data_IF_700194119977
#
_entry.id   IF_700194119977
#
_cell.length_a   1.000
_cell.length_b   1.000
_cell.length_c   1.000
_cell.angle_alpha   90.00
_cell.angle_beta   90.00
_cell.angle_gamma   90.00
#
_symmetry.space_group_name_H-M   'P 1'
#
loop_
_entity.id
_entity.type
_entity.pdbx_description
1 polymer ?
#
# COMPACT_ATOMS: atom_id res chain seq x y z
N UNK A 1 -11.72 53.07 -6.54
CA UNK A 1 -12.19 51.87 -5.03
C UNK A 1 -13.19 50.84 -5.49
N UNK A 2 -12.77 49.67 -6.08
CA UNK A 2 -13.59 48.80 -7.35
C UNK A 2 -13.18 47.55 -6.39
N UNK A 3 -13.56 47.25 -4.93
CA UNK A 3 -13.29 46.06 -4.62
C UNK A 3 -14.34 44.62 -5.07
N UNK A 4 -13.59 43.56 -5.88
CA UNK A 4 -14.27 42.53 -6.06
C UNK A 4 -13.19 41.88 -5.97
N UNK A 5 -13.46 41.17 -4.57
CA UNK A 5 -12.77 39.85 -4.58
C UNK A 5 -13.74 38.65 -5.06
N UNK A 6 -13.05 38.02 -5.96
CA UNK A 6 -13.24 37.00 -6.52
C UNK A 6 -13.15 35.83 -5.63
N UNK A 7 -13.47 35.71 -4.38
CA UNK A 7 -13.44 34.73 -3.79
C UNK A 7 -13.37 33.04 -4.88
N UNK A 8 -12.36 32.99 -5.01
CA UNK A 8 -12.27 30.98 -5.94
C UNK A 8 -12.76 30.51 -4.37
N UNK A 9 -14.30 29.68 -4.18
CA UNK A 9 -14.26 28.75 -3.55
C UNK A 9 -12.54 28.01 -3.82
N UNK A 10 -11.96 27.19 -2.96
CA UNK A 10 -10.99 26.62 -2.91
C UNK A 10 -11.33 25.13 -3.16
N UNK A 11 -10.71 24.27 -4.03
CA UNK A 11 -10.66 24.00 -4.42
C UNK A 11 -10.57 22.69 -3.58
N UNK A 12 -11.52 22.05 -3.38
CA UNK A 12 -12.11 20.80 -2.29
C UNK A 12 -11.23 19.71 -3.17
N UNK A 13 -10.03 19.72 -2.19
CA UNK A 13 -9.48 18.55 -2.44
C UNK A 13 -10.12 17.20 -2.10
N UNK A 14 -10.90 16.46 -3.33
CA UNK A 14 -11.36 15.16 -2.74
C UNK A 14 -10.09 14.62 -2.38
N UNK A 15 -9.73 14.73 -0.55
CA UNK A 15 -8.79 14.16 -0.14
C UNK A 15 -9.61 12.64 -0.11
N UNK A 16 -9.39 11.66 -1.42
CA UNK A 16 -9.98 10.31 -1.80
C UNK A 16 -9.90 9.85 -0.91
N UNK A 17 -10.47 9.91 0.80
CA UNK A 17 -10.88 8.80 1.92
C UNK A 17 -11.45 7.82 0.84
N UNK A 18 -10.89 6.76 0.67
CA UNK A 18 -11.52 5.72 0.00
C UNK A 18 -12.46 4.82 0.43
N UNK A 19 -12.86 5.21 1.51
CA UNK A 19 -14.11 4.65 1.90
C UNK A 19 -15.30 4.59 1.24
N UNK A 20 -15.46 2.93 1.30
CA UNK A 20 -16.49 2.38 0.59
C UNK A 20 -17.62 3.39 1.05
N UNK A 21 -18.73 3.60 -0.14
CA UNK A 21 -20.13 4.20 0.28
C UNK A 21 -20.97 3.17 0.89
N UNK A 22 -21.51 3.54 1.36
CA UNK A 22 -23.39 2.66 1.88
C UNK A 22 -23.28 1.46 0.99
N UNK A 23 -23.74 2.34 -0.48
CA UNK A 23 -24.14 1.40 -1.49
C UNK A 23 -23.17 0.18 -1.69
N UNK A 24 -22.20 0.47 -1.76
CA UNK A 24 -21.06 -0.51 -1.86
C UNK A 24 -21.28 -1.47 -1.00
N UNK A 25 -20.99 -0.81 -0.19
CA UNK A 25 -20.92 -2.29 1.57
C UNK A 25 -22.21 -2.73 1.59
N UNK A 26 -23.18 -2.00 0.86
CA UNK A 26 -24.46 -3.69 0.73
C UNK A 26 -24.44 -4.35 -0.29
N UNK A 27 -23.60 -3.80 -1.56
CA UNK A 27 -23.17 -4.68 -2.41
C UNK A 27 -22.36 -5.78 -1.83
N UNK A 28 -21.43 -5.29 -1.04
CA UNK A 28 -20.55 -6.47 -0.66
C UNK A 28 -21.11 -7.65 0.11
N UNK A 29 -22.02 -7.32 1.16
CA UNK A 29 -22.62 -8.04 1.95
C UNK A 29 -23.47 -8.72 1.58
N UNK A 30 -24.58 -8.48 0.22
CA UNK A 30 -25.07 -9.08 -0.59
C UNK A 30 -24.46 -9.99 -1.34
N UNK A 31 -23.27 -9.40 -2.07
CA UNK A 31 -22.37 -10.96 -2.67
C UNK A 31 -22.01 -12.19 -2.18
N UNK A 32 -21.37 -11.47 -0.81
CA UNK A 32 -20.74 -12.12 0.08
C UNK A 32 -21.61 -12.99 0.89
N UNK A 33 -23.15 -12.69 1.09
CA UNK A 33 -24.18 -13.55 1.86
C UNK A 33 -24.32 -14.64 0.78
N UNK A 34 -23.99 -14.79 -0.63
CA UNK A 34 -24.48 -15.45 -0.93
C UNK A 34 -23.24 -17.08 -1.54
N UNK A 35 -21.61 -16.65 -0.96
CA UNK A 35 -21.00 -17.57 -1.02
C UNK A 35 -20.38 -18.18 0.62
N UNK A 36 -19.73 -19.20 0.77
CA UNK A 36 -19.43 -19.68 1.86
C UNK A 36 -18.14 -19.19 2.05
N UNK A 37 -17.86 -18.90 3.29
CA UNK A 37 -16.35 -18.22 4.06
C UNK A 37 -15.42 -19.57 4.04
N UNK A 38 -15.91 -20.72 4.26
CA UNK A 38 -14.97 -21.65 4.19
C UNK A 38 -14.57 -22.44 3.33
N UNK A 39 -15.32 -22.43 1.83
CA UNK A 39 -15.67 -23.53 0.58
C UNK A 39 -15.85 -22.39 -0.27
N UNK A 40 -14.85 -21.51 -0.54
CA UNK A 40 -14.66 -20.31 -1.60
C UNK A 40 -14.17 -21.16 -2.64
N UNK A 41 -14.54 -21.30 -4.22
CA UNK A 41 -14.13 -21.92 -4.94
C UNK A 41 -13.05 -20.78 -6.11
N UNK A 42 -12.23 -21.19 -6.79
CA UNK A 42 -11.63 -20.47 -7.45
C UNK A 42 -12.28 -19.40 -8.85
N UNK A 43 -13.30 -20.29 -9.23
CA UNK A 43 -14.19 -19.28 -10.04
C UNK A 43 -15.16 -18.43 -9.54
N UNK A 44 -15.52 -18.69 -7.98
CA UNK A 44 -16.53 -17.72 -7.11
C UNK A 44 -15.48 -16.81 -6.95
N UNK A 45 -14.71 -17.08 -6.24
CA UNK A 45 -13.19 -15.98 -6.13
C UNK A 45 -13.29 -14.71 -6.97
N UNK A 46 -13.08 -15.26 -8.32
CA UNK A 46 -13.40 -14.24 -9.62
C UNK A 46 -14.69 -13.65 -9.83
N UNK A 47 -15.99 -14.29 -9.60
CA UNK A 47 -16.84 -13.80 -9.88
C UNK A 47 -17.15 -12.49 -8.91
N UNK A 48 -17.16 -12.86 -7.10
CA UNK A 48 -16.67 -11.72 -6.08
C UNK A 48 -15.97 -10.54 -7.08
N UNK A 49 -14.60 -10.33 -7.07
CA UNK A 49 -13.71 -9.69 -7.70
C UNK A 49 -14.46 -8.86 -8.62
N UNK A 50 -15.23 -9.50 -9.97
CA UNK A 50 -15.65 -8.69 -11.08
C UNK A 50 -17.10 -8.27 -10.67
N UNK A 51 -17.59 -8.62 -9.83
CA UNK A 51 -18.93 -8.30 -9.23
C UNK A 51 -18.62 -6.89 -8.37
N UNK A 52 -17.82 -7.09 -7.72
CA UNK A 52 -16.73 -6.00 -6.50
C UNK A 52 -16.39 -4.69 -7.73
N UNK A 53 -15.63 -4.73 -8.44
CA UNK A 53 -14.80 -4.11 -9.99
C UNK A 53 -16.03 -3.54 -10.90
N UNK A 54 -17.25 -4.22 -11.16
CA UNK A 54 -17.96 -3.48 -11.61
C UNK A 54 -19.04 -2.64 -11.13
N UNK A 55 -18.98 -3.12 -9.65
CA UNK A 55 -19.37 -1.99 -8.69
C UNK A 55 -19.05 -0.84 -8.45
N UNK A 56 -17.68 -0.91 -8.66
CA UNK A 56 -16.78 0.40 -8.54
C UNK A 56 -15.86 0.26 -7.10
N UNK A 57 -16.29 -0.82 -6.68
CA UNK A 57 -15.52 -1.62 -5.49
C UNK A 57 -14.01 -1.55 -5.67
N UNK A 58 -12.91 -1.09 -5.08
CA UNK A 58 -11.38 -0.75 -5.35
C UNK A 58 -11.06 -1.82 -4.64
N UNK A 59 -10.08 -2.49 -4.90
CA UNK A 59 -9.59 -3.63 -4.22
C UNK A 59 -8.66 -2.81 -3.05
N UNK A 60 -8.65 -3.05 -1.73
CA UNK A 60 -7.79 -2.12 -0.93
C UNK A 60 -8.32 -2.66 0.79
N UNK A 61 -8.06 -1.90 1.83
CA UNK A 61 -8.12 -1.84 2.90
C UNK A 61 -9.47 -2.42 3.49
N UNK A 62 -10.27 -1.37 2.82
CA UNK A 62 -11.86 -1.07 3.23
C UNK A 62 -12.31 -2.25 2.96
N UNK A 63 -12.15 -2.74 1.45
CA UNK A 63 -12.48 -3.98 0.71
C UNK A 63 -12.18 -4.96 2.02
N UNK A 64 -11.24 -4.72 2.43
CA UNK A 64 -10.42 -5.99 2.73
C UNK A 64 -10.67 -6.19 4.21
N UNK A 65 -11.49 -5.21 5.19
CA UNK A 65 -11.87 -5.21 6.46
C UNK A 65 -13.31 -6.07 6.48
N UNK A 66 -14.13 -5.32 5.48
CA UNK A 66 -15.57 -5.52 5.29
C UNK A 66 -15.72 -7.08 4.72
N UNK A 67 -14.65 -7.35 4.23
CA UNK A 67 -14.83 -8.87 3.75
C UNK A 67 -14.66 -9.44 5.17
N UNK A 68 -13.54 -8.96 5.60
CA UNK A 68 -13.52 -9.97 7.08
C UNK A 68 -14.37 -10.09 8.58
N UNK A 69 -15.12 -9.28 8.01
CA UNK A 69 -16.40 -8.67 8.96
C UNK A 69 -17.47 -9.96 8.58
N UNK A 70 -17.45 -10.14 7.29
CA UNK A 70 -18.22 -11.35 6.63
C UNK A 70 -17.49 -12.62 6.98
N UNK A 71 -16.35 -12.45 7.67
CA UNK A 71 -15.17 -13.85 7.66
C UNK A 71 -14.54 -14.35 6.59
N UNK A 72 -14.58 -13.45 5.26
CA UNK A 72 -14.13 -13.81 4.49
C UNK A 72 -12.31 -12.98 4.15
N UNK A 73 -11.46 -13.95 4.05
CA UNK A 73 -9.97 -13.21 4.07
C UNK A 73 -9.97 -13.01 2.12
N UNK A 74 -9.45 -11.02 2.32
CA UNK A 74 -9.59 -10.48 0.69
C UNK A 74 -8.35 -10.51 0.05
N UNK A 75 -7.49 -11.40 0.80
CA UNK A 75 -6.23 -11.70 0.63
C UNK A 75 -6.07 -12.77 -0.61
N UNK A 76 -6.78 -13.70 0.35
CA UNK A 76 -6.92 -15.15 0.18
C UNK A 76 -8.15 -15.16 -1.08
N UNK A 77 -8.92 -14.65 -1.50
CA UNK A 77 -10.17 -14.30 -2.60
C UNK A 77 -9.60 -13.50 -3.50
N UNK A 78 -8.23 -12.73 -3.24
CA UNK A 78 -7.58 -12.03 -4.24
C UNK A 78 -6.37 -12.73 -5.19
N UNK A 79 -5.94 -13.56 -4.31
CA UNK A 79 -5.24 -14.53 -4.83
C UNK A 79 -5.65 -15.78 -5.45
N UNK A 80 -7.09 -16.34 -5.17
CA UNK A 80 -7.69 -17.59 -5.82
C UNK A 80 -8.72 -16.59 -7.06
N UNK A 81 -8.78 -15.08 -7.22
CA UNK A 81 -9.34 -14.68 -8.53
C UNK A 81 -8.04 -14.40 -9.52
N UNK A 82 -6.97 -15.00 -8.77
CA UNK A 82 -5.53 -14.60 -10.03
C UNK A 82 -5.38 -13.30 -9.89
N UNK A 83 -5.78 -12.28 -9.19
CA UNK A 83 -5.43 -11.32 -8.50
C UNK A 83 -4.02 -11.15 -8.19
N UNK A 84 -3.48 -12.39 -8.44
CA UNK A 84 -1.90 -12.44 -8.06
C UNK A 84 -1.16 -11.34 -8.13
N UNK A 85 -0.63 -10.44 -6.97
CA UNK A 85 0.59 -9.81 -7.04
C UNK A 85 1.37 -10.92 -7.89
N UNK A 86 1.93 -9.73 -9.81
CA UNK A 86 2.35 -10.33 -10.16
C UNK A 86 3.40 -11.51 -8.95
N UNK A 87 3.63 -12.86 -9.67
CA UNK A 87 4.58 -13.42 -8.81
C UNK A 87 6.40 -12.85 -9.07
N UNK A 88 6.25 -12.19 -8.01
CA UNK A 88 7.80 -11.17 -7.73
C UNK A 88 8.23 -12.51 -8.13
N UNK A 89 9.41 -13.02 -8.47
CA UNK A 89 10.34 -13.56 -8.24
C UNK A 89 10.45 -13.53 -7.13
N UNK A 90 10.82 -14.63 -6.36
CA UNK A 90 11.52 -14.79 -4.99
C UNK A 90 12.70 -13.60 -5.32
N UNK A 91 12.59 -12.79 -4.20
CA UNK A 91 13.89 -11.76 -4.12
C UNK A 91 15.21 -12.60 -4.33
N UNK A 92 16.19 -12.75 -5.16
CA UNK A 92 17.25 -13.32 -5.15
C UNK A 92 17.98 -13.19 -3.84
N UNK A 93 18.36 -14.65 -3.06
CA UNK A 93 18.42 -14.56 -1.81
C UNK A 93 19.64 -13.55 -1.79
N UNK A 94 19.20 -12.67 -0.88
CA UNK A 94 20.26 -11.59 -0.40
C UNK A 94 21.63 -12.51 -0.50
N UNK A 95 22.24 -12.13 -1.45
CA UNK A 95 23.98 -11.93 -1.43
C UNK A 95 24.30 -11.06 -0.75
N UNK A 96 24.65 -11.34 0.57
CA UNK A 96 25.27 -10.42 1.74
C UNK A 96 25.78 -9.66 1.48
N UNK A 97 26.08 -8.41 0.15
CA UNK A 97 26.53 -7.79 0.36
C UNK A 97 26.49 -6.80 1.58
N UNK A 98 26.79 -7.84 2.70
CA UNK A 98 27.50 -7.18 3.84
C UNK A 98 28.43 -6.13 3.35
N UNK A 99 28.81 -4.86 3.98
CA UNK A 99 30.39 -4.06 3.53
C UNK A 99 30.89 -4.69 3.16
N UNK A 100 31.38 -4.62 2.18
CA UNK A 100 32.20 -5.21 1.57
C UNK A 100 33.73 -4.67 2.28
N UNK A 101 34.87 -4.96 2.31
CA UNK A 101 35.99 -4.92 2.98
C UNK A 101 37.00 -3.36 2.14
N UNK A 102 36.61 -3.47 0.94
CA UNK A 102 36.66 -2.08 -0.14
C UNK A 102 36.19 -1.02 0.62
N UNK A 103 34.94 -1.11 0.51
CA UNK A 103 33.85 -0.17 1.22
C UNK A 103 34.37 0.42 2.53
N UNK A 104 34.85 -0.55 3.30
CA UNK A 104 35.60 -0.30 4.72
C UNK A 104 36.91 0.71 4.64
N UNK A 105 38.02 0.01 3.38
CA UNK A 105 39.28 0.71 3.02
C UNK A 105 39.11 2.06 2.84
N UNK A 106 37.54 2.80 2.29
CA UNK A 106 37.69 3.78 1.66
C UNK A 106 36.94 4.64 2.78
N UNK A 107 36.40 4.05 3.51
CA UNK A 107 35.72 5.01 4.93
C UNK A 107 37.34 5.05 5.56
N UNK A 108 38.33 4.17 6.17
CA UNK A 108 39.12 4.61 6.40
C UNK A 108 39.84 5.22 6.29
N UNK A 109 40.28 5.49 4.75
CA UNK A 109 41.11 6.57 3.94
C UNK A 109 40.17 7.87 4.03
N UNK A 110 38.77 8.03 4.15
CA UNK A 110 38.58 9.33 4.40
C UNK A 110 38.75 9.58 5.74
N UNK A 111 38.24 8.71 6.84
CA UNK A 111 38.67 9.37 7.95
C UNK A 111 40.15 10.03 8.66
N UNK A 112 41.08 9.08 7.78
CA UNK A 112 42.38 9.11 8.06
C UNK A 112 42.76 10.82 7.52
N UNK A 113 41.91 10.71 6.61
CA UNK A 113 42.27 12.36 6.00
C UNK A 113 41.52 13.82 6.88
N UNK A 114 41.00 13.26 7.56
CA UNK A 114 40.02 14.30 8.43
C UNK A 114 40.41 14.13 9.77
N UNK A 115 40.89 13.37 10.17
CA UNK A 115 41.58 13.17 11.37
C UNK A 115 42.88 14.26 11.47
N UNK A 116 43.11 15.28 10.57
CA UNK A 116 44.17 16.44 10.90
C UNK A 116 43.89 17.90 10.50
N UNK A 117 42.39 18.04 11.20
CA UNK A 117 42.24 19.21 11.65
C UNK A 117 42.01 19.38 13.11
N UNK A 118 42.55 19.46 13.96
CA UNK A 118 42.43 20.28 15.17
C UNK A 118 41.21 20.88 15.25
N UNK A 119 40.21 20.50 15.51
CA UNK A 119 38.95 21.50 16.09
C UNK A 119 39.08 22.10 17.84
N UNK A 120 39.96 22.96 17.52
CA UNK A 120 41.00 23.87 18.57
C UNK A 120 39.06 24.24 19.53
N UNK A 121 38.62 23.38 20.39
CA UNK A 121 37.46 24.22 21.05
C UNK A 121 38.04 24.41 22.63
N UNK A 122 38.60 26.13 22.27
CA UNK A 122 38.55 26.52 23.72
C UNK A 122 39.33 27.95 23.29
N UNK A 123 38.71 29.17 22.69
CA UNK A 123 38.41 31.03 23.15
C UNK A 123 37.23 31.28 23.86
N UNK A 124 37.34 31.71 24.89
CA UNK A 124 36.12 32.56 25.73
C UNK A 124 35.59 33.71 25.12
#
# INVERSE_FOLDING_TARGET
>A
MISISSSLPPPTSSIKETTLSENQHSTILETLSSYDPENLSKEEAQSIVETFSNAGITPGQELANAMAEAGFDAHSVGELAGNEPPHRPPPPQAQNNGFTEEMLSTLESLLEEHEGEDIDANVI
#
